data_IF_093839607659
#
_entry.id   IF_093839607659
#
_cell.length_a   1.000
_cell.length_b   1.000
_cell.length_c   1.000
_cell.angle_alpha   90.00
_cell.angle_beta   90.00
_cell.angle_gamma   90.00
#
_symmetry.space_group_name_H-M   'P 1'
#
loop_
_entity.id
_entity.type
_entity.pdbx_description
1 polymer ?
#
# COMPACT_ATOMS: atom_id res chain seq x y z
N UNK A 1 -38.79 19.37 -3.92
CA UNK A 1 -38.03 18.72 -3.65
C UNK A 1 -36.45 18.04 -4.43
N UNK A 2 -35.32 18.47 -4.09
CA UNK A 2 -33.99 17.97 -5.38
C UNK A 2 -34.00 16.55 -5.31
N UNK A 3 -34.18 16.40 -6.68
CA UNK A 3 -33.86 15.24 -6.98
C UNK A 3 -32.67 14.15 -6.03
N UNK A 4 -32.55 13.12 -5.93
CA UNK A 4 -30.58 12.82 -5.52
C UNK A 4 -29.92 13.04 -6.13
N UNK A 5 -29.79 13.11 -7.07
CA UNK A 5 -28.79 13.50 -8.22
C UNK A 5 -28.69 14.58 -8.04
N UNK A 6 -29.43 15.85 -7.77
CA UNK A 6 -29.16 16.81 -7.66
C UNK A 6 -28.38 17.62 -6.33
N UNK A 7 -29.16 16.84 -5.81
CA UNK A 7 -28.62 16.74 -3.66
C UNK A 7 -26.91 16.75 -4.04
N UNK A 8 -26.47 15.90 -4.72
CA UNK A 8 -25.08 15.22 -4.74
C UNK A 8 -24.57 16.34 -5.54
N UNK A 9 -24.82 17.14 -6.36
CA UNK A 9 -24.39 17.98 -7.54
C UNK A 9 -23.95 19.09 -6.21
N UNK A 10 -24.98 19.21 -5.61
CA UNK A 10 -25.22 20.64 -5.12
C UNK A 10 -23.88 20.26 -3.80
N UNK A 11 -24.07 19.30 -3.05
CA UNK A 11 -22.50 18.63 -2.39
C UNK A 11 -21.63 19.24 -2.66
N UNK A 12 -20.99 18.29 -4.31
CA UNK A 12 -19.88 18.24 -4.10
C UNK A 12 -19.47 19.99 -4.95
N UNK A 13 -20.59 20.91 -5.45
CA UNK A 13 -19.96 22.08 -5.83
C UNK A 13 -20.04 23.09 -4.65
N UNK A 14 -20.42 22.74 -3.56
CA UNK A 14 -20.44 23.09 -2.21
C UNK A 14 -18.83 22.77 -1.51
N UNK A 15 -18.23 21.61 -2.13
CA UNK A 15 -17.08 21.15 -1.39
C UNK A 15 -15.82 21.60 -2.30
N UNK A 16 -16.30 21.71 -3.67
CA UNK A 16 -14.98 22.55 -4.34
C UNK A 16 -14.84 23.95 -4.92
N UNK A 17 -16.25 25.08 -4.66
CA UNK A 17 -15.96 26.23 -4.41
C UNK A 17 -15.68 26.72 -2.96
N UNK A 18 -16.29 25.91 -1.95
CA UNK A 18 -16.12 26.83 -0.26
C UNK A 18 -15.54 26.04 0.52
N UNK A 19 -14.81 24.62 -0.16
CA UNK A 19 -14.76 23.52 1.31
C UNK A 19 -15.24 23.45 1.84
N UNK A 20 -16.43 23.39 2.04
CA UNK A 20 -17.86 23.15 2.87
C UNK A 20 -17.37 21.39 3.14
N UNK A 21 -17.38 21.26 4.68
CA UNK A 21 -16.59 20.13 5.41
C UNK A 21 -17.85 19.00 5.56
N UNK A 22 -19.23 20.33 5.79
CA UNK A 22 -20.42 19.07 6.38
C UNK A 22 -20.50 18.80 4.70
N UNK A 23 -21.04 19.37 3.66
CA UNK A 23 -21.27 19.04 2.34
C UNK A 23 -20.32 17.45 2.11
N UNK A 24 -18.97 17.50 2.56
CA UNK A 24 -18.12 16.50 2.17
C UNK A 24 -18.51 15.52 2.70
N UNK A 25 -19.14 15.66 3.97
CA UNK A 25 -19.38 14.43 5.27
C UNK A 25 -20.53 13.63 4.71
N UNK A 26 -21.51 14.51 4.30
CA UNK A 26 -22.67 14.25 3.70
C UNK A 26 -22.10 13.00 2.34
N UNK A 27 -21.37 13.74 1.54
CA UNK A 27 -21.36 12.66 0.47
C UNK A 27 -20.20 11.46 1.05
N UNK A 28 -19.22 11.54 2.11
CA UNK A 28 -19.24 10.94 2.62
C UNK A 28 -19.69 9.58 3.38
N UNK A 29 -21.03 9.55 4.60
CA UNK A 29 -21.58 8.95 4.41
C UNK A 29 -22.76 8.28 3.36
N UNK A 30 -23.01 8.81 2.81
CA UNK A 30 -23.22 8.11 1.06
C UNK A 30 -22.84 7.07 0.76
N UNK A 31 -21.58 7.29 0.55
CA UNK A 31 -20.92 6.80 -0.76
C UNK A 31 -19.87 6.02 0.04
N UNK A 32 -19.22 6.23 1.15
CA UNK A 32 -18.10 5.53 1.20
C UNK A 32 -18.14 3.91 1.80
N UNK A 33 -19.35 3.60 2.79
CA UNK A 33 -19.11 2.18 2.92
C UNK A 33 -19.36 1.05 1.64
N UNK A 34 -20.19 1.55 0.47
CA UNK A 34 -20.46 0.98 -0.83
C UNK A 34 -18.99 1.20 -1.11
N UNK A 35 -18.77 2.36 -1.55
CA UNK A 35 -17.13 2.30 -2.13
C UNK A 35 -15.98 1.29 -2.10
N UNK A 36 -15.90 1.46 -0.34
CA UNK A 36 -15.10 0.49 0.42
C UNK A 36 -15.49 -1.27 -0.50
N UNK A 37 -17.00 -1.06 -0.45
CA UNK A 37 -17.74 -2.82 -0.54
C UNK A 37 -17.19 -3.10 -2.06
N UNK A 38 -16.81 -2.45 -2.84
CA UNK A 38 -16.63 -2.14 -4.15
C UNK A 38 -15.20 -2.26 -4.78
N UNK A 39 -14.33 -1.20 -3.63
CA UNK A 39 -12.82 -1.85 -3.59
C UNK A 39 -12.75 -3.61 -3.59
N UNK A 40 -13.12 -3.49 -2.47
CA UNK A 40 -12.96 -5.11 -1.62
C UNK A 40 -13.08 -6.03 -2.42
N UNK A 41 -13.66 -6.08 -3.55
CA UNK A 41 -14.54 -6.83 -4.09
C UNK A 41 -14.07 -6.86 -5.60
N UNK A 42 -13.29 -5.95 -6.14
CA UNK A 42 -12.42 -5.64 -7.05
C UNK A 42 -11.18 -6.43 -7.04
N UNK A 43 -10.84 -5.75 -5.99
CA UNK A 43 -9.44 -6.03 -5.16
C UNK A 43 -9.35 -7.56 -5.31
N UNK A 44 -10.08 -8.41 -4.55
CA UNK A 44 -10.48 -10.01 -4.05
C UNK A 44 -10.47 -11.08 -5.63
N UNK A 45 -11.18 -9.77 -6.77
CA UNK A 45 -11.23 -10.62 -8.29
C UNK A 45 -10.31 -10.39 -9.24
N UNK A 46 -9.21 -9.51 -9.09
CA UNK A 46 -8.45 -9.10 -10.12
C UNK A 46 -6.79 -10.00 -9.76
N UNK A 47 -7.01 -10.86 -11.04
CA UNK A 47 -5.84 -11.51 -11.26
C UNK A 47 -4.24 -10.95 -10.31
N UNK A 48 -3.73 -11.53 -9.96
CA UNK A 48 -2.44 -11.19 -8.23
C UNK A 48 -3.20 -10.24 -7.68
N UNK A 49 -4.15 -9.99 -7.25
CA UNK A 49 -4.72 -9.86 -5.75
C UNK A 49 -4.41 -11.15 -5.12
N UNK A 50 -4.56 -12.26 -4.98
CA UNK A 50 -4.57 -13.13 -4.45
C UNK A 50 -3.41 -13.21 -3.80
N UNK A 51 -2.17 -12.77 -4.23
CA UNK A 51 -0.67 -12.22 -4.13
C UNK A 51 -0.68 -11.17 -2.91
N UNK A 52 -1.89 -10.59 -2.46
CA UNK A 52 -1.59 -9.78 -1.42
C UNK A 52 -2.64 -9.44 -0.83
N UNK A 53 -1.86 -9.52 0.66
CA UNK A 53 -2.67 -9.26 2.01
C UNK A 53 -2.98 -7.57 2.31
N UNK A 54 -4.29 -7.38 2.11
CA UNK A 54 -4.24 -5.91 2.35
C UNK A 54 -5.79 -5.89 3.85
N UNK A 55 -5.05 -4.96 4.71
CA UNK A 55 -5.56 -5.01 5.47
C UNK A 55 -7.27 -3.95 5.43
N UNK A 56 -8.21 -4.29 6.41
CA UNK A 56 -9.31 -3.36 5.86
C UNK A 56 -8.98 -1.89 6.20
N UNK A 57 -8.27 -1.67 7.01
CA UNK A 57 -8.04 -0.07 7.25
C UNK A 57 -6.92 0.79 6.29
N UNK A 58 -6.23 -0.03 5.53
CA UNK A 58 -5.12 0.17 3.88
C UNK A 58 -6.66 0.15 3.11
N UNK A 59 -7.63 -0.52 2.31
CA UNK A 59 -9.07 -0.50 1.76
C UNK A 59 -9.53 0.85 2.25
N UNK A 60 -10.02 1.30 2.97
CA UNK A 60 -11.01 1.89 4.01
C UNK A 60 -9.95 3.96 3.32
N UNK A 61 -8.23 3.82 3.73
CA UNK A 61 -7.54 4.57 3.29
C UNK A 61 -7.47 5.23 2.23
N UNK A 62 -7.36 3.46 1.63
CA UNK A 62 -7.11 4.15 -0.31
C UNK A 62 -8.57 4.92 -0.70
N UNK A 63 -9.77 3.88 -0.33
CA UNK A 63 -10.79 4.51 -0.61
C UNK A 63 -11.19 6.34 -0.47
N UNK A 64 -10.94 6.87 0.72
CA UNK A 64 -11.00 7.94 1.28
C UNK A 64 -10.40 8.98 0.26
N UNK A 65 -8.74 8.37 -0.09
CA UNK A 65 -8.33 9.19 -1.20
C UNK A 65 -8.69 9.04 -2.54
N UNK A 66 -9.04 8.12 -3.01
CA UNK A 66 -9.78 8.26 -4.25
C UNK A 66 -11.04 8.87 -4.12
N UNK A 67 -11.52 9.19 -3.26
CA UNK A 67 -12.89 9.47 -2.67
C UNK A 67 -13.03 11.53 -2.73
N UNK A 68 -11.73 11.80 -2.05
CA UNK A 68 -11.47 12.95 -1.84
C UNK A 68 -10.78 13.60 -3.57
N UNK A 69 -9.96 12.79 -4.28
CA UNK A 69 -10.02 13.43 -5.30
C UNK A 69 -11.17 13.52 -6.62
N UNK A 70 -12.15 12.03 -6.08
CA UNK A 70 -12.73 12.46 -7.06
C UNK A 70 -14.11 13.38 -6.96
N UNK A 71 -14.38 13.97 -5.70
CA UNK A 71 -15.07 14.69 -5.36
C UNK A 71 -14.53 16.24 -5.65
N UNK A 72 -13.19 16.59 -5.54
CA UNK A 72 -12.22 17.56 -6.16
C UNK A 72 -12.18 17.75 -7.61
N UNK A 73 -12.26 16.83 -8.38
CA UNK A 73 -12.01 16.66 -9.80
C UNK A 73 -13.26 16.47 -11.27
N UNK A 74 -14.33 15.77 -10.26
CA UNK A 74 -15.53 15.66 -10.56
C UNK A 74 -15.74 16.64 -11.33
N UNK A 75 -16.40 16.68 -12.85
CA UNK A 75 -16.91 18.16 -14.08
C UNK A 75 -18.07 18.06 -13.40
N UNK A 76 -18.48 18.67 -13.34
CA UNK A 76 -20.09 19.87 -13.11
C UNK A 76 -20.97 19.80 -14.22
N UNK A 77 -20.06 20.34 -15.05
CA UNK A 77 -20.63 21.46 -16.24
C UNK A 77 -20.46 20.54 -17.50
N UNK A 78 -20.01 19.70 -17.53
CA UNK A 78 -20.05 18.90 -19.14
C UNK A 78 -21.77 18.64 -19.32
N UNK A 79 -22.14 18.90 -20.61
CA UNK A 79 -23.44 18.45 -21.18
C UNK A 79 -23.35 17.26 -21.86
N UNK A 80 -22.62 16.44 -22.05
CA UNK A 80 -22.49 14.77 -22.81
C UNK A 80 -22.07 13.98 -21.99
N UNK A 81 -23.24 13.18 -21.21
CA UNK A 81 -22.79 11.78 -21.28
C UNK A 81 -22.21 11.71 -19.83
N UNK A 82 -22.06 12.59 -18.67
CA UNK A 82 -21.72 12.27 -18.06
C UNK A 82 -22.01 11.34 -16.77
N UNK A 83 -21.12 10.61 -16.67
CA UNK A 83 -21.33 9.08 -15.77
C UNK A 83 -21.53 9.89 -14.41
N UNK A 84 -22.86 8.69 -13.54
CA UNK A 84 -22.75 9.37 -12.26
C UNK A 84 -22.19 9.92 -11.44
N UNK A 85 -21.58 10.92 -10.44
CA UNK A 85 -21.01 10.32 -9.46
C UNK A 85 -20.37 9.40 -8.82
N UNK A 86 -20.99 8.42 -8.25
CA UNK A 86 -20.59 7.02 -8.46
C UNK A 86 -19.77 6.15 -8.79
N UNK A 87 -20.78 5.98 -10.42
CA UNK A 87 -19.79 5.58 -11.29
C UNK A 87 -18.34 6.02 -11.57
N UNK A 88 -18.36 7.41 -11.61
CA UNK A 88 -17.25 7.92 -11.70
C UNK A 88 -15.80 7.90 -10.26
N UNK A 89 -16.32 7.80 -9.03
CA UNK A 89 -15.78 7.72 -8.26
C UNK A 89 -15.63 5.78 -8.35
N UNK A 90 -16.58 4.79 -8.77
CA UNK A 90 -16.02 3.57 -8.97
C UNK A 90 -15.00 3.24 -10.19
N UNK A 91 -14.98 4.39 -11.14
CA UNK A 91 -14.23 4.31 -12.01
C UNK A 91 -12.71 4.68 -11.59
N UNK A 92 -12.51 5.53 -11.01
CA UNK A 92 -11.30 6.12 -10.07
C UNK A 92 -10.70 5.13 -9.10
N UNK A 93 -11.89 4.50 -7.93
CA UNK A 93 -11.24 3.55 -7.24
C UNK A 93 -10.30 2.68 -8.60
N UNK A 94 -11.11 2.13 -9.29
CA UNK A 94 -10.57 0.85 -10.20
C UNK A 94 -9.61 1.49 -10.56
N UNK A 95 -9.43 2.71 -11.26
CA UNK A 95 -8.12 3.43 -12.04
C UNK A 95 -6.77 3.39 -11.04
N UNK A 96 -6.80 3.87 -10.17
CA UNK A 96 -6.40 4.14 -8.98
C UNK A 96 -5.75 2.72 -8.41
N UNK A 97 -6.79 1.94 -7.94
CA UNK A 97 -6.22 0.54 -7.66
C UNK A 97 -5.59 -0.02 -8.43
N UNK A 98 -5.22 -0.16 -9.74
CA UNK A 98 -4.74 -0.97 -10.75
C UNK A 98 -3.41 -0.06 -10.79
N UNK A 99 -3.23 1.03 -10.64
CA UNK A 99 -2.40 2.21 -10.63
C UNK A 99 -1.35 1.70 -9.74
N UNK A 100 -2.24 1.52 -8.22
CA UNK A 100 -1.13 1.23 -7.19
C UNK A 100 -1.10 -0.61 -7.77
N UNK A 101 -1.69 -0.92 -7.89
CA UNK A 101 -0.87 -3.06 -8.28
C UNK A 101 -0.35 -2.62 -9.29
N UNK A 102 -0.32 -1.64 -10.22
CA UNK A 102 1.35 -1.70 -11.12
C UNK A 102 2.32 -1.05 -10.59
N UNK A 103 2.26 0.07 -9.39
CA UNK A 103 3.31 0.56 -8.87
C UNK A 103 3.66 -0.09 -7.27
N UNK A 104 2.75 -0.83 -6.74
CA UNK A 104 2.94 -1.00 -5.40
C UNK A 104 1.89 -1.96 -4.63
N UNK A 105 2.63 -3.03 -5.29
CA UNK A 105 1.75 -4.44 -4.56
C UNK A 105 3.22 -5.16 -3.91
N UNK A 106 3.59 -4.33 -3.22
CA UNK A 106 4.51 -4.78 -1.98
C UNK A 106 5.21 -3.61 -1.37
N UNK A 107 5.13 -3.13 0.07
CA UNK A 107 5.27 -2.12 0.81
C UNK A 107 6.97 -2.23 0.44
N UNK A 108 7.36 -1.51 -0.84
CA UNK A 108 9.17 -1.18 -0.95
C UNK A 108 8.92 0.26 -1.83
N UNK A 109 8.65 1.08 -1.78
CA UNK A 109 9.68 2.34 -2.14
C UNK A 109 9.11 4.08 -1.21
N UNK A 110 8.97 4.46 -0.28
CA UNK A 110 8.65 5.67 -0.45
C UNK A 110 9.91 6.73 -1.08
N UNK A 111 9.43 7.13 -2.31
CA UNK A 111 10.20 8.20 -3.16
C UNK A 111 11.33 9.16 -2.13
N UNK A 112 12.52 8.83 -2.69
CA UNK A 112 13.57 9.37 -1.97
C UNK A 112 13.33 11.09 -0.99
N UNK A 113 12.97 12.00 -2.21
CA UNK A 113 12.79 12.88 -1.48
C UNK A 113 11.69 12.73 -0.24
N UNK A 114 11.01 12.20 0.07
CA UNK A 114 9.56 11.87 1.31
C UNK A 114 10.74 11.17 1.75
N UNK A 115 11.56 10.09 1.93
CA UNK A 115 12.11 9.53 2.82
C UNK A 115 13.03 10.35 3.42
N UNK A 116 13.99 11.14 3.03
CA UNK A 116 14.45 11.89 3.21
C UNK A 116 13.76 13.29 4.13
N UNK A 117 12.48 14.00 3.94
CA UNK A 117 11.90 14.63 4.73
C UNK A 117 11.54 14.05 6.50
N UNK A 118 11.02 12.50 6.06
CA UNK A 118 10.29 11.69 7.23
C UNK A 118 11.81 11.34 7.81
N UNK A 119 12.86 11.12 7.33
CA UNK A 119 14.14 10.84 8.23
C UNK A 119 14.22 12.25 9.08
N UNK A 120 14.48 13.46 8.29
CA UNK A 120 14.75 14.55 9.56
C UNK A 120 13.84 14.90 10.35
N UNK A 121 12.87 14.53 10.13
CA UNK A 121 11.28 14.74 10.98
C UNK A 121 11.55 13.45 12.24
N UNK A 122 11.57 12.45 12.09
CA UNK A 122 11.53 11.08 12.85
C UNK A 122 12.76 10.95 13.55
N UNK A 123 13.76 11.18 13.00
CA UNK A 123 15.37 11.31 14.16
C UNK A 123 15.01 12.53 15.49
N UNK A 124 13.72 13.02 15.58
CA UNK A 124 13.37 14.38 16.26
C UNK A 124 12.38 13.65 17.40
N UNK A 125 12.20 12.19 17.58
CA UNK A 125 11.00 11.29 18.01
C UNK A 125 11.71 10.52 18.85
N UNK A 126 11.23 10.63 20.33
CA UNK A 126 11.56 9.80 21.22
C UNK A 126 11.07 8.20 21.18
N UNK A 127 11.75 7.27 20.76
CA UNK A 127 11.27 5.64 21.22
C UNK A 127 10.68 5.71 21.79
N UNK A 128 9.54 5.23 22.13
CA UNK A 128 8.64 4.72 23.24
C UNK A 128 8.98 2.99 23.84
N UNK A 129 8.69 2.61 24.90
CA UNK A 129 9.44 1.51 24.75
C UNK A 129 8.92 0.01 24.35
N UNK A 130 7.21 0.26 23.55
CA UNK A 130 6.74 -0.35 22.68
C UNK A 130 7.47 -0.24 21.17
N UNK A 131 7.98 0.62 20.71
CA UNK A 131 8.81 0.64 19.29
C UNK A 131 10.59 0.01 19.75
N UNK A 132 10.66 -0.20 20.97
CA UNK A 132 11.95 -1.15 21.40
C UNK A 132 11.38 -2.46 21.17
N UNK A 133 10.53 -2.99 21.58
CA UNK A 133 9.99 -4.96 21.93
C UNK A 133 9.76 -4.71 20.89
N UNK A 134 8.75 -3.70 19.66
CA UNK A 134 8.76 -4.49 18.37
C UNK A 134 10.22 -4.38 17.55
N UNK A 135 10.95 -3.39 17.56
CA UNK A 135 12.40 -3.37 17.07
C UNK A 135 13.28 -4.84 17.54
N UNK A 136 13.04 -5.28 18.99
CA UNK A 136 13.59 -6.28 19.56
C UNK A 136 12.71 -7.93 18.41
N UNK A 137 11.77 -8.10 18.63
CA UNK A 137 11.13 -9.02 17.82
C UNK A 137 11.02 -9.32 16.29
N UNK A 138 11.28 -7.99 15.68
CA UNK A 138 11.75 -7.85 14.39
C UNK A 138 12.99 -8.86 14.01
N UNK A 139 13.99 -8.18 15.15
CA UNK A 139 15.59 -8.45 15.27
C UNK A 139 15.55 -10.09 15.16
N UNK A 140 15.26 -10.13 16.25
CA UNK A 140 14.96 -12.00 16.43
C UNK A 140 14.56 -12.65 15.30
N UNK A 141 13.55 -12.06 14.93
CA UNK A 141 12.53 -13.56 13.68
C UNK A 141 13.53 -12.82 12.66
N UNK A 142 14.31 -12.15 12.11
CA UNK A 142 15.27 -12.03 11.32
C UNK A 142 16.61 -12.66 11.57
N UNK A 143 16.61 -12.49 12.67
CA UNK A 143 17.89 -13.79 12.84
C UNK A 143 17.92 -15.31 12.83
N UNK A 144 16.15 -15.39 13.11
CA UNK A 144 15.81 -16.81 12.95
C UNK A 144 16.46 -17.15 11.29
N UNK A 145 15.39 -16.09 10.73
CA UNK A 145 15.27 -16.47 8.75
C UNK A 145 16.95 -16.70 8.78
N UNK A 146 17.90 -15.80 9.41
CA UNK A 146 19.21 -15.87 8.62
C UNK A 146 19.49 -16.81 8.91
N UNK A 147 20.03 -17.71 10.72
CA UNK A 147 20.15 -19.05 10.29
C UNK A 147 19.57 -20.04 9.68
N UNK A 148 18.20 -20.10 9.43
CA UNK A 148 17.37 -20.93 8.55
C UNK A 148 18.49 -20.78 7.54
N UNK A 149 18.88 -19.60 6.22
CA UNK A 149 19.15 -19.72 5.31
C UNK A 149 20.95 -19.85 5.26
N UNK A 150 21.49 -19.64 6.15
CA UNK A 150 22.61 -20.15 6.22
C UNK A 150 22.71 -21.91 5.91
N UNK A 151 21.89 -22.64 6.74
CA UNK A 151 21.94 -23.82 6.68
C UNK A 151 21.25 -24.70 5.26
N UNK A 152 20.93 -23.64 4.59
CA UNK A 152 20.74 -23.79 3.03
C UNK A 152 21.71 -23.46 2.22
N UNK A 153 22.23 -21.94 2.21
CA UNK A 153 23.59 -21.28 1.72
C UNK A 153 24.05 -20.22 2.52
N UNK A 154 25.54 -19.83 2.62
CA UNK A 154 25.94 -18.79 3.83
C UNK A 154 25.58 -17.88 2.91
N UNK A 155 25.82 -17.90 1.12
CA UNK A 155 25.44 -16.42 0.85
C UNK A 155 24.33 -16.03 0.83
N UNK A 156 23.17 -16.84 0.76
CA UNK A 156 21.80 -16.66 1.17
C UNK A 156 21.85 -15.80 2.59
N UNK A 157 22.06 -16.79 3.72
CA UNK A 157 22.23 -15.91 4.61
C UNK A 157 23.03 -14.18 5.03
N UNK A 158 24.06 -13.88 4.24
CA UNK A 158 24.89 -13.03 3.55
C UNK A 158 23.32 -11.42 3.12
N UNK A 159 23.04 -12.19 1.80
CA UNK A 159 22.41 -11.54 1.51
C UNK A 159 21.24 -11.08 2.03
N UNK A 160 20.56 -12.04 3.09
CA UNK A 160 19.42 -11.72 3.83
C UNK A 160 20.04 -10.48 4.88
N UNK A 161 21.15 -10.28 5.60
CA UNK A 161 21.54 -9.95 6.69
C UNK A 161 21.81 -8.34 6.07
N UNK A 162 22.62 -8.19 4.33
CA UNK A 162 23.18 -6.94 4.24
C UNK A 162 21.49 -6.27 3.82
N UNK A 163 20.35 -7.26 3.44
CA UNK A 163 18.84 -6.57 3.22
C UNK A 163 18.21 -6.07 4.64
N UNK A 164 18.05 -6.96 5.50
CA UNK A 164 18.03 -6.61 6.38
C UNK A 164 18.12 -5.24 7.36
N UNK A 165 19.54 -4.49 7.49
CA UNK A 165 20.50 -3.48 7.07
C UNK A 165 20.04 -2.43 6.26
N UNK A 166 19.06 -2.67 5.45
CA UNK A 166 18.56 -1.34 4.48
C UNK A 166 19.94 -1.37 3.36
N UNK A 167 21.06 -2.36 3.06
CA UNK A 167 21.71 -1.87 2.31
C UNK A 167 20.89 -1.88 0.55
N UNK A 168 21.51 -1.22 0.04
CA UNK A 168 21.38 -1.26 -1.30
C UNK A 168 21.60 -1.86 -2.19
N UNK A 169 20.76 -2.06 -3.46
CA UNK A 169 21.08 -3.49 -4.59
C UNK A 169 23.03 -3.25 -4.69
N UNK A 170 23.84 -2.31 -5.02
CA UNK A 170 24.83 -1.77 -5.58
C UNK A 170 26.18 -2.04 -4.06
N UNK A 171 25.64 -1.42 -2.93
CA UNK A 171 26.41 -1.71 -1.98
C UNK A 171 26.65 -3.55 -1.80
N UNK A 172 25.24 -4.13 -1.81
CA UNK A 172 24.97 -5.48 -1.85
C UNK A 172 26.34 -6.71 -2.46
N UNK A 173 25.87 -6.02 -4.28
CA UNK A 173 26.84 -6.47 -5.41
C UNK A 173 28.48 -6.74 -4.31
N UNK A 174 28.39 -5.28 -4.47
CA UNK A 174 29.84 -4.75 -4.25
C UNK A 174 30.81 -5.52 -3.01
N UNK A 175 30.05 -5.22 -1.97
CA UNK A 175 30.49 -6.47 -0.38
C UNK A 175 30.16 -7.80 -0.78
N UNK A 176 29.34 -8.47 -1.78
CA UNK A 176 29.73 -10.03 -1.90
C UNK A 176 30.31 -10.18 -3.34
N UNK A 177 30.47 -9.31 -4.18
CA UNK A 177 30.98 -9.70 -4.89
C UNK A 177 30.13 -10.33 -6.03
N UNK A 178 28.70 -10.00 -6.28
CA UNK A 178 27.87 -10.94 -7.25
C UNK A 178 27.59 -10.20 -8.07
N UNK A 179 26.99 -10.21 -9.37
CA UNK A 179 26.83 -9.05 -10.46
C UNK A 179 25.00 -9.12 -9.63
N UNK A 180 24.27 -7.49 -10.44
CA UNK A 180 23.11 -7.30 -10.59
C UNK A 180 22.18 -8.48 -10.22
N UNK A 181 22.59 -8.96 -11.79
CA UNK A 181 21.40 -10.17 -12.17
C UNK A 181 21.48 -11.55 -11.16
N UNK A 182 22.53 -11.74 -10.93
CA UNK A 182 22.61 -12.90 -9.76
C UNK A 182 22.28 -12.65 -8.54
N UNK A 183 22.20 -11.18 -8.30
CA UNK A 183 21.47 -10.90 -6.53
C UNK A 183 19.81 -10.80 -6.84
N UNK A 184 19.10 -10.42 -7.84
CA UNK A 184 17.88 -10.21 -8.41
C UNK A 184 17.15 -11.85 -8.26
N UNK A 185 18.14 -12.53 -9.31
CA UNK A 185 17.55 -14.17 -8.94
C UNK A 185 18.35 -15.08 -7.75
N UNK A 186 19.05 -14.68 -7.03
CA UNK A 186 19.28 -15.50 -6.16
C UNK A 186 18.11 -14.67 -4.44
N UNK A 187 17.76 -13.29 -4.85
CA UNK A 187 16.88 -12.61 -3.97
C UNK A 187 15.62 -13.19 -4.09
N UNK A 188 15.07 -13.31 -5.14
CA UNK A 188 13.85 -14.43 -5.41
C UNK A 188 13.82 -15.81 -4.62
N UNK A 189 14.36 -16.28 -5.30
CA UNK A 189 14.95 -17.52 -4.76
C UNK A 189 15.58 -18.09 -3.17
N UNK A 190 15.75 -16.76 -2.76
CA UNK A 190 15.44 -16.71 -0.70
C UNK A 190 14.57 -16.31 -0.40
N UNK A 191 13.55 -15.53 -0.97
CA UNK A 191 12.14 -14.92 -1.00
C UNK A 191 11.32 -16.47 -0.68
N UNK A 192 11.41 -17.22 -1.65
CA UNK A 192 10.82 -18.33 -1.97
C UNK A 192 11.23 -19.29 -0.57
N UNK A 193 12.79 -19.39 -0.08
CA UNK A 193 12.64 -20.66 0.38
C UNK A 193 12.37 -20.17 2.00
N UNK A 194 12.45 -18.48 2.46
CA UNK A 194 11.72 -18.65 3.22
C UNK A 194 10.60 -18.95 3.24
N UNK A 195 9.34 -17.80 2.53
CA UNK A 195 8.05 -18.38 2.31
C UNK A 195 7.64 -19.95 2.63
N UNK A 196 8.40 -20.81 2.21
CA UNK A 196 8.19 -22.44 2.15
C UNK A 196 8.51 -22.66 3.41
N UNK A 197 9.37 -22.22 4.23
CA UNK A 197 9.38 -22.51 5.75
C UNK A 197 8.80 -21.89 6.65
N UNK A 198 8.42 -20.70 6.25
CA UNK A 198 7.17 -20.13 7.37
C UNK A 198 5.91 -19.49 6.90
N UNK A 199 5.45 -19.99 5.86
CA UNK A 199 4.25 -19.87 5.11
C UNK A 199 2.97 -20.26 6.29
N UNK A 200 2.19 -19.55 6.32
CA UNK A 200 1.10 -20.15 7.22
C UNK A 200 0.18 -21.33 7.20
N UNK A 201 0.78 -22.08 6.39
CA UNK A 201 -0.03 -23.03 5.90
C UNK A 201 0.33 -24.91 6.81
N UNK A 202 1.04 -24.48 8.24
CA UNK A 202 1.06 -25.11 9.08
C UNK A 202 0.66 -25.12 10.15
N UNK A 203 -0.67 -24.61 10.39
CA UNK A 203 -1.52 -24.13 11.39
C UNK A 203 -2.27 -25.17 11.44
N UNK A 204 -2.19 -26.65 12.16
CA UNK A 204 -3.21 -27.77 11.82
C UNK A 204 -4.41 -27.48 13.09
N UNK A 205 -5.46 -26.90 12.87
CA UNK A 205 -6.65 -27.58 13.58
C UNK A 205 -6.73 -25.47 14.63
#
# INVERSE_FOLDING_TARGET
MLSETQLVRACIEKVQKHQDQEAFNLLLDKFFKNSCKYATTFLNNRIYSNLINWYLDEVESFVFLAFWKAVNNYDLESTTGVLSFKNYLYQLIRFETLNEIKNTFNWQCIPKIEKKWYLEHNKKRIKNSLDICIDLEIKQKSEEISQFLETKNRLYSAIWKLKANELSNQEICEQIGISKAELKGRWQYIKRLVLEKYSCNDLSL
#
